data_IF_476838997119
#
_entry.id   IF_476838997119
#
_cell.length_a   1.000
_cell.length_b   1.000
_cell.length_c   1.000
_cell.angle_alpha   90.00
_cell.angle_beta   90.00
_cell.angle_gamma   90.00
#
_symmetry.space_group_name_H-M   'P 1'
#
loop_
_entity.id
_entity.type
_entity.pdbx_description
1 polymer ?
#
# COMPACT_ATOMS: atom_id res chain seq x y z
N UNK A 1 49.14 8.46 -15.37
CA UNK A 1 48.97 8.02 -16.60
C UNK A 1 49.15 6.53 -17.22
N UNK A 2 48.64 5.83 -17.60
CA UNK A 2 48.26 4.56 -17.95
C UNK A 2 47.93 3.82 -17.36
N UNK A 3 46.58 3.41 -17.76
CA UNK A 3 45.29 2.15 -17.62
C UNK A 3 45.83 1.24 -18.18
N UNK A 4 45.70 -0.01 -17.45
CA UNK A 4 45.90 -1.41 -17.71
C UNK A 4 44.55 -2.12 -17.67
N UNK A 5 44.06 -2.06 -19.27
CA UNK A 5 42.53 -3.14 -19.30
C UNK A 5 42.90 -4.32 -19.65
N UNK A 6 42.69 -5.35 -19.27
CA UNK A 6 42.89 -6.90 -19.18
C UNK A 6 41.42 -7.12 -19.90
N UNK A 7 41.48 -7.42 -21.01
CA UNK A 7 40.66 -8.26 -22.20
C UNK A 7 40.83 -9.47 -22.15
N UNK A 8 39.53 -10.65 -21.61
CA UNK A 8 39.91 -12.12 -21.61
C UNK A 8 38.83 -12.18 -22.60
N UNK A 9 39.31 -13.22 -23.84
CA UNK A 9 38.65 -13.46 -25.10
C UNK A 9 38.50 -15.03 -25.07
N UNK A 10 36.85 -15.26 -24.61
CA UNK A 10 36.66 -16.61 -24.39
C UNK A 10 36.49 -16.98 -25.74
N UNK A 11 36.91 -17.92 -26.26
CA UNK A 11 36.68 -18.83 -27.58
C UNK A 11 35.35 -19.89 -27.33
N UNK A 12 34.39 -20.15 -27.87
CA UNK A 12 33.19 -20.98 -28.15
C UNK A 12 33.79 -22.12 -29.32
N UNK A 13 33.30 -23.11 -29.23
CA UNK A 13 33.35 -24.17 -30.36
C UNK A 13 31.69 -24.30 -30.60
N UNK A 14 32.02 -25.09 -32.26
CA UNK A 14 30.82 -25.34 -32.90
C UNK A 14 30.06 -26.06 -32.09
N UNK A 15 28.65 -26.19 -32.13
CA UNK A 15 27.60 -27.26 -32.24
C UNK A 15 26.69 -27.14 -32.97
N UNK A 16 26.29 -27.37 -34.18
CA UNK A 16 25.16 -27.39 -35.25
C UNK A 16 24.03 -28.32 -34.32
N UNK A 17 23.07 -27.47 -33.53
CA UNK A 17 21.46 -28.64 -33.54
C UNK A 17 20.59 -28.07 -34.58
N UNK A 18 19.76 -28.60 -35.28
CA UNK A 18 18.88 -27.96 -36.03
C UNK A 18 17.35 -28.02 -34.99
N UNK A 19 16.74 -26.84 -34.89
CA UNK A 19 15.29 -26.54 -33.89
C UNK A 19 14.55 -26.10 -34.58
N UNK A 20 13.89 -25.70 -35.05
CA UNK A 20 12.76 -24.96 -36.22
C UNK A 20 12.32 -24.18 -35.29
N UNK A 21 11.94 -22.96 -35.66
CA UNK A 21 11.30 -21.92 -34.98
C UNK A 21 9.76 -21.98 -35.08
N UNK A 22 9.17 -22.02 -34.36
CA UNK A 22 7.70 -21.40 -34.00
C UNK A 22 7.82 -20.02 -33.19
N UNK A 23 7.78 -19.29 -33.99
CA UNK A 23 7.98 -17.67 -33.78
C UNK A 23 7.05 -17.36 -33.25
N UNK A 24 7.05 -17.36 -31.54
CA UNK A 24 6.28 -16.47 -30.71
C UNK A 24 6.77 -14.86 -31.00
N UNK A 25 5.39 -14.36 -31.63
CA UNK A 25 5.73 -13.30 -31.54
C UNK A 25 5.23 -12.31 -30.32
N UNK A 26 5.92 -11.52 -29.40
CA UNK A 26 5.64 -10.85 -28.06
C UNK A 26 4.87 -9.42 -29.06
N UNK A 27 3.98 -9.24 -28.08
CA UNK A 27 3.36 -7.48 -28.26
C UNK A 27 4.25 -6.75 -28.99
N UNK A 28 5.57 -6.42 -28.25
CA UNK A 28 6.33 -5.23 -29.04
C UNK A 28 6.82 -5.89 -30.40
N UNK A 29 6.87 -6.81 -30.87
CA UNK A 29 7.16 -7.64 -32.31
C UNK A 29 6.44 -6.77 -33.08
N UNK A 30 5.07 -7.07 -32.71
CA UNK A 30 4.19 -6.44 -33.66
C UNK A 30 4.11 -4.88 -33.66
N UNK A 31 4.42 -4.45 -32.97
CA UNK A 31 4.31 -2.75 -32.67
C UNK A 31 5.38 -2.14 -33.47
N UNK A 32 6.75 -3.09 -33.57
CA UNK A 32 7.92 -2.51 -34.56
C UNK A 32 7.25 -3.17 -35.78
N UNK A 33 6.86 -4.02 -35.80
CA UNK A 33 6.08 -4.40 -37.59
C UNK A 33 5.66 -3.47 -38.12
N UNK A 34 4.11 -2.71 -37.55
CA UNK A 34 3.45 -1.75 -37.70
C UNK A 34 4.17 -0.50 -37.84
N UNK A 35 5.04 -0.08 -36.84
CA UNK A 35 5.87 1.22 -37.25
C UNK A 35 6.96 1.12 -38.86
N UNK A 36 7.41 -0.26 -38.88
CA UNK A 36 8.28 -0.04 -39.99
C UNK A 36 8.05 -0.27 -41.34
N UNK A 37 7.05 -0.93 -41.43
CA UNK A 37 5.87 -1.83 -42.75
C UNK A 37 4.70 -1.63 -42.86
N UNK A 38 4.10 -0.60 -41.93
CA UNK A 38 2.53 -0.09 -42.21
C UNK A 38 2.80 1.12 -43.23
N UNK A 39 1.73 1.02 -43.84
CA UNK A 39 1.52 2.26 -44.84
C UNK A 39 1.31 3.24 -44.38
N UNK A 40 1.77 4.78 -44.87
CA UNK A 40 1.75 6.09 -44.78
C UNK A 40 0.26 6.18 -43.71
N UNK A 41 -0.81 6.07 -43.81
CA UNK A 41 -1.97 5.71 -43.16
C UNK A 41 -2.21 4.93 -41.77
N UNK A 42 -1.86 4.35 -41.89
CA UNK A 42 -1.54 2.95 -40.80
C UNK A 42 -0.83 3.71 -39.27
N UNK A 43 0.28 4.03 -39.87
CA UNK A 43 1.39 5.25 -39.36
C UNK A 43 0.72 6.31 -38.66
N UNK A 44 0.15 6.98 -39.32
CA UNK A 44 -0.76 8.05 -39.10
C UNK A 44 -1.65 7.95 -37.96
N UNK A 45 -2.53 7.01 -38.53
CA UNK A 45 -3.30 6.59 -37.26
C UNK A 45 -2.73 5.98 -35.80
N UNK A 46 -1.97 5.09 -36.15
CA UNK A 46 -1.22 4.63 -34.43
C UNK A 46 -0.47 5.44 -34.28
N UNK A 47 0.35 6.39 -34.93
CA UNK A 47 0.62 8.11 -34.23
C UNK A 47 -0.47 8.74 -33.35
N UNK A 48 -1.79 8.68 -33.85
CA UNK A 48 -2.27 9.69 -33.49
C UNK A 48 -2.84 8.89 -32.47
N UNK A 49 -3.30 7.76 -32.29
CA UNK A 49 -3.85 6.93 -31.39
C UNK A 49 -2.78 7.18 -30.19
N UNK A 50 -1.68 6.60 -30.17
CA UNK A 50 -0.54 7.13 -29.55
C UNK A 50 -0.28 8.54 -28.54
N UNK A 51 -0.69 9.65 -29.46
CA UNK A 51 -0.90 10.97 -29.09
C UNK A 51 -1.82 11.09 -28.03
N UNK A 52 -3.24 10.49 -28.90
CA UNK A 52 -4.36 10.16 -28.02
C UNK A 52 -4.85 9.51 -26.43
N UNK A 53 -3.76 8.56 -26.62
CA UNK A 53 -3.50 7.83 -25.86
C UNK A 53 -2.34 8.66 -24.66
N UNK A 54 -1.82 9.57 -25.08
CA UNK A 54 -1.00 10.14 -24.03
C UNK A 54 -1.57 11.40 -23.56
N UNK A 55 -2.40 11.97 -24.41
CA UNK A 55 -3.56 12.87 -24.31
C UNK A 55 -4.71 13.36 -22.86
N UNK A 56 -4.80 11.80 -22.76
CA UNK A 56 -6.22 11.22 -22.28
C UNK A 56 -5.51 10.88 -21.02
N UNK A 57 -4.40 11.09 -20.68
CA UNK A 57 -3.92 10.83 -19.05
C UNK A 57 -3.98 12.11 -18.10
N UNK A 58 -4.70 13.52 -18.77
CA UNK A 58 -4.83 15.06 -18.00
C UNK A 58 -6.01 14.62 -16.67
N UNK A 59 -6.74 13.65 -17.34
CA UNK A 59 -7.45 13.05 -15.61
C UNK A 59 -7.15 12.21 -14.57
N UNK A 60 -6.18 13.27 -14.06
CA UNK A 60 -6.29 14.62 -13.04
C UNK A 60 -6.29 14.53 -11.84
N UNK A 61 -4.95 13.58 -11.12
CA UNK A 61 -4.35 13.09 -9.84
C UNK A 61 -4.46 14.71 -9.30
N UNK A 62 -5.01 14.25 -8.00
CA UNK A 62 -5.34 15.75 -7.04
C UNK A 62 -3.87 16.44 -6.90
N UNK A 63 -4.02 17.62 -7.02
CA UNK A 63 -3.25 18.80 -6.85
C UNK A 63 -3.13 18.83 -5.28
N UNK A 64 -1.71 19.51 -4.97
CA UNK A 64 -1.98 20.12 -3.21
C UNK A 64 -2.63 21.11 -3.00
N UNK A 65 -3.60 21.62 -3.68
CA UNK A 65 -4.53 22.24 -3.74
C UNK A 65 -6.21 21.93 -2.98
N UNK A 66 -5.99 20.53 -2.96
CA UNK A 66 -7.34 20.26 -2.17
C UNK A 66 -6.80 19.42 -0.57
N UNK A 67 -5.60 20.17 0.21
CA UNK A 67 -5.19 20.62 1.32
C UNK A 67 -5.59 21.55 1.57
N UNK A 68 -6.20 22.62 0.77
CA UNK A 68 -6.14 24.31 1.60
C UNK A 68 -7.62 23.91 2.24
N UNK A 69 -7.34 24.44 3.99
CA UNK A 69 -8.47 24.31 4.70
C UNK A 69 -9.86 25.30 4.52
N UNK A 70 -10.99 25.28 3.85
CA UNK A 70 -12.36 25.59 3.95
C UNK A 70 -12.96 25.53 4.87
N UNK A 71 -13.54 26.88 5.11
CA UNK A 71 -14.45 26.82 6.30
C UNK A 71 -15.74 26.62 5.86
N UNK A 72 -16.29 25.29 6.43
CA UNK A 72 -17.67 24.54 6.09
C UNK A 72 -18.33 24.81 7.27
N UNK A 73 -18.23 25.60 7.89
CA UNK A 73 -19.68 26.16 9.62
C UNK A 73 -20.98 25.89 9.26
N UNK A 74 -21.29 25.68 7.66
CA UNK A 74 -22.34 25.51 7.59
C UNK A 74 -23.05 23.91 7.26
N UNK A 75 -22.22 23.02 7.16
CA UNK A 75 -22.82 21.75 7.18
C UNK A 75 -22.57 20.65 7.66
N UNK A 76 -23.75 19.75 7.87
CA UNK A 76 -23.56 18.68 8.59
C UNK A 76 -22.92 17.15 8.16
N UNK A 77 -21.43 17.23 8.53
CA UNK A 77 -20.70 16.70 7.42
C UNK A 77 -19.77 15.52 8.95
N UNK A 78 -19.61 14.37 8.36
CA UNK A 78 -18.96 13.30 9.62
C UNK A 78 -17.36 13.83 9.40
N UNK A 79 -16.90 14.40 10.78
CA UNK A 79 -15.12 14.90 10.64
C UNK A 79 -14.50 13.54 10.79
N UNK A 80 -13.53 13.46 10.29
CA UNK A 80 -12.52 12.69 10.09
C UNK A 80 -11.23 13.59 10.72
N UNK A 81 -10.56 13.38 12.20
CA UNK A 81 -9.65 14.18 12.48
C UNK A 81 -8.58 13.20 11.96
N UNK A 82 -7.53 13.67 11.02
CA UNK A 82 -6.22 12.77 10.86
C UNK A 82 -4.52 13.09 11.05
N UNK A 83 -3.79 12.47 11.63
CA UNK A 83 -2.61 12.58 12.42
C UNK A 83 -1.49 12.38 10.76
N UNK A 84 -0.36 13.17 10.68
CA UNK A 84 0.55 12.91 9.58
C UNK A 84 1.88 13.08 10.55
N UNK A 85 2.65 11.62 9.94
CA UNK A 85 4.12 11.97 10.57
C UNK A 85 4.69 11.81 8.83
N UNK A 86 5.95 12.78 8.79
CA UNK A 86 6.55 12.71 7.01
C UNK A 86 7.65 12.45 6.97
N UNK A 87 8.22 11.99 6.24
CA UNK A 87 9.94 12.17 5.97
C UNK A 87 9.71 12.97 4.42
N UNK A 88 9.11 13.83 4.20
CA UNK A 88 8.84 14.56 3.07
C UNK A 88 9.33 16.35 3.69
N UNK A 89 10.03 16.50 2.28
CA UNK A 89 9.90 18.33 2.60
C UNK A 89 8.76 18.71 2.95
N UNK A 90 8.88 20.10 3.33
CA UNK A 90 7.59 20.95 3.60
C UNK A 90 7.57 21.58 2.04
N UNK A 91 6.70 21.81 1.56
CA UNK A 91 5.92 22.26 0.15
C UNK A 91 6.77 23.76 0.17
N UNK A 92 7.18 24.75 -0.50
CA UNK A 92 7.27 25.83 -0.46
C UNK A 92 6.28 27.10 0.33
N UNK A 93 5.29 26.52 -0.02
CA UNK A 93 3.93 27.23 0.52
C UNK A 93 3.64 25.53 1.53
N UNK A 94 3.74 26.09 2.78
CA UNK A 94 3.39 25.49 3.68
C UNK A 94 2.16 25.20 4.01
N UNK A 95 1.05 25.91 3.47
CA UNK A 95 -0.83 25.57 3.38
C UNK A 95 -0.36 24.42 2.67
N UNK A 96 0.28 24.60 1.59
CA UNK A 96 -0.09 23.18 0.46
C UNK A 96 0.58 21.86 0.91
N UNK A 97 1.03 21.59 2.33
CA UNK A 97 1.40 20.25 2.82
C UNK A 97 2.77 19.92 2.31
N UNK A 98 3.28 18.95 2.26
CA UNK A 98 4.19 18.10 2.04
C UNK A 98 5.06 18.14 0.42
N UNK A 99 6.21 17.88 -0.02
CA UNK A 99 6.34 17.77 -1.78
C UNK A 99 6.96 16.27 -1.55
N UNK A 100 7.69 16.21 -2.71
CA UNK A 100 8.35 14.72 -3.28
C UNK A 100 10.08 14.58 -2.71
N UNK A 101 10.72 15.46 -2.14
CA UNK A 101 11.72 15.65 -1.45
C UNK A 101 12.20 14.95 0.30
N UNK A 102 13.27 14.82 0.39
CA UNK A 102 13.39 13.86 1.67
C UNK A 102 13.79 14.88 2.38
N UNK A 103 12.90 14.72 3.77
CA UNK A 103 13.40 15.52 4.78
C UNK A 103 14.07 15.07 5.63
N UNK A 104 15.77 15.61 6.07
CA UNK A 104 16.16 14.68 7.25
C UNK A 104 15.84 14.58 8.33
N UNK A 105 14.67 15.16 8.74
CA UNK A 105 14.41 14.83 10.15
C UNK A 105 12.72 14.62 10.05
N UNK A 106 11.65 13.85 10.77
CA UNK A 106 10.32 13.86 10.28
C UNK A 106 9.44 15.08 10.52
N UNK A 107 8.58 15.33 9.64
CA UNK A 107 7.47 16.80 10.02
C UNK A 107 6.06 15.88 10.51
N UNK A 108 5.26 16.90 11.03
CA UNK A 108 3.99 16.39 11.94
C UNK A 108 3.04 17.44 11.38
N UNK A 109 1.91 16.82 11.23
CA UNK A 109 1.04 17.29 10.87
C UNK A 109 -0.69 16.66 11.61
N UNK A 110 -1.73 17.75 11.72
CA UNK A 110 -3.14 17.53 11.35
C UNK A 110 -4.02 18.02 11.02
N UNK A 111 -4.94 16.96 10.24
CA UNK A 111 -6.42 17.45 9.48
C UNK A 111 -7.62 17.00 9.70
N UNK A 112 -8.56 17.97 9.81
CA UNK A 112 -10.04 17.53 10.08
C UNK A 112 -10.22 17.61 8.54
N UNK A 113 -11.00 16.24 8.47
CA UNK A 113 -11.26 15.76 6.90
C UNK A 113 -13.03 15.81 6.85
N UNK A 114 -14.04 16.63 6.11
CA UNK A 114 -15.10 15.96 6.00
C UNK A 114 -15.68 15.36 5.24
N UNK A 115 -16.26 14.27 5.35
CA UNK A 115 -16.70 13.25 4.53
C UNK A 115 -18.13 13.64 4.23
N UNK A 116 -18.19 13.46 2.67
CA UNK A 116 -19.50 14.11 2.96
C UNK A 116 -20.76 13.16 2.59
N UNK A 117 -22.27 13.28 2.90
CA UNK A 117 -23.10 12.57 3.20
C UNK A 117 -23.38 11.48 1.91
N UNK A 118 -22.85 11.98 0.84
CA UNK A 118 -23.13 10.97 -0.32
C UNK A 118 -22.22 9.95 -0.20
N UNK A 119 -20.90 9.80 0.65
CA UNK A 119 -20.18 8.76 0.39
C UNK A 119 -20.42 7.54 -0.04
N UNK A 120 -19.64 7.14 -0.78
CA UNK A 120 -19.79 5.43 -1.19
C UNK A 120 -18.24 4.93 -0.81
N UNK A 121 -18.42 4.07 -0.26
CA UNK A 121 -17.46 2.97 -0.03
C UNK A 121 -16.18 2.54 -0.57
N UNK A 122 -14.80 2.68 -0.52
CA UNK A 122 -14.20 2.51 -1.40
C UNK A 122 -13.52 3.81 -2.08
N UNK A 123 -14.38 4.67 -2.43
CA UNK A 123 -14.73 5.86 -2.92
C UNK A 123 -13.45 6.84 -2.57
N UNK A 124 -13.05 7.70 -2.83
CA UNK A 124 -13.13 9.67 -2.62
C UNK A 124 -13.83 10.15 -3.42
N UNK A 125 -14.31 11.28 -3.26
CA UNK A 125 -14.92 12.11 -4.03
C UNK A 125 -14.13 13.27 -3.89
N UNK A 126 -13.52 13.26 -4.35
CA UNK A 126 -12.70 14.34 -4.99
C UNK A 126 -13.24 15.69 -5.31
N UNK A 127 -12.67 16.91 -5.24
CA UNK A 127 -13.34 18.04 -6.14
C UNK A 127 -12.86 18.53 -7.07
N UNK A 128 -13.75 18.46 -8.03
CA UNK A 128 -13.50 19.20 -9.33
C UNK A 128 -13.12 20.47 -9.79
N UNK A 129 -12.74 21.30 -8.80
CA UNK A 129 -13.14 22.84 -8.78
C UNK A 129 -12.80 23.31 -7.33
N UNK A 130 -14.30 24.62 -7.12
CA UNK A 130 -14.74 24.90 -5.39
C UNK A 130 -14.60 23.57 -4.90
N UNK A 131 -14.19 23.27 -3.53
CA UNK A 131 -14.71 22.37 -2.50
C UNK A 131 -15.83 22.43 -2.26
N UNK A 132 -17.11 20.92 -2.22
CA UNK A 132 -18.03 21.27 -1.00
C UNK A 132 -18.05 20.15 -0.96
N UNK A 133 -18.23 19.89 0.79
CA UNK A 133 -18.29 19.34 1.60
C UNK A 133 -19.35 18.27 1.86
N UNK A 134 -20.50 19.08 1.07
CA UNK A 134 -21.60 18.05 0.79
C UNK A 134 -21.63 16.77 -0.29
N UNK A 135 -20.21 16.84 -1.36
CA UNK A 135 -20.29 15.99 -2.22
C UNK A 135 -19.08 15.95 -2.02
N UNK A 136 -17.91 16.20 -1.46
CA UNK A 136 -16.77 16.05 -1.91
C UNK A 136 -15.79 15.86 -0.38
N UNK A 137 -14.38 15.30 -0.22
CA UNK A 137 -13.82 15.04 0.78
C UNK A 137 -13.14 16.29 1.03
N UNK A 138 -13.08 17.10 2.14
CA UNK A 138 -12.56 18.70 2.03
C UNK A 138 -12.40 18.85 2.81
N UNK A 139 -10.57 19.58 2.97
CA UNK A 139 -10.39 19.81 4.50
C UNK A 139 -11.26 20.89 5.05
N UNK A 140 -11.08 21.13 6.20
CA UNK A 140 -11.24 21.68 6.91
C UNK A 140 -10.71 22.58 8.21
N UNK A 141 -9.82 21.83 8.33
CA UNK A 141 -8.44 22.28 9.48
C UNK A 141 -7.22 21.61 8.92
N UNK A 142 -6.28 22.41 8.96
CA UNK A 142 -4.98 21.94 8.59
C UNK A 142 -3.97 22.36 9.35
N UNK A 143 -3.31 21.78 10.32
CA UNK A 143 -2.49 22.26 11.30
C UNK A 143 -1.17 21.45 11.45
N UNK A 144 -0.02 22.29 11.07
CA UNK A 144 1.80 21.79 11.23
C UNK A 144 1.66 21.93 12.63
N UNK A 145 2.43 20.76 13.36
CA UNK A 145 2.64 20.37 14.61
C UNK A 145 4.53 20.19 14.78
N UNK A 146 4.36 20.50 16.06
CA UNK A 146 5.96 19.88 16.45
C UNK A 146 5.72 18.48 16.61
N UNK A 147 6.88 17.72 17.22
CA UNK A 147 6.95 16.35 17.62
C UNK A 147 6.20 16.01 18.92
N UNK A 148 6.21 17.25 20.00
CA UNK A 148 5.86 17.63 21.35
C UNK A 148 4.31 17.50 21.24
N UNK A 149 3.78 18.18 20.43
CA UNK A 149 2.35 18.21 19.97
C UNK A 149 1.98 17.24 20.00
N UNK A 150 2.33 16.85 18.79
CA UNK A 150 1.92 15.55 17.94
C UNK A 150 1.91 14.14 18.72
N UNK A 151 2.95 14.37 19.66
CA UNK A 151 3.05 12.75 20.80
C UNK A 151 2.05 12.97 21.93
N UNK A 152 2.20 14.32 21.89
CA UNK A 152 0.42 15.20 23.36
C UNK A 152 -0.68 14.35 22.32
N UNK A 153 -0.84 14.84 21.84
CA UNK A 153 -2.45 14.69 20.95
C UNK A 153 -2.79 12.88 20.65
N UNK A 154 -1.84 12.72 20.47
CA UNK A 154 -1.79 11.05 19.97
C UNK A 154 -1.63 10.23 21.59
N UNK A 155 -1.26 10.77 22.66
CA UNK A 155 -1.45 10.29 24.00
C UNK A 155 -3.04 10.41 24.58
N UNK A 156 -3.06 11.63 24.42
CA UNK A 156 -4.70 12.03 24.53
C UNK A 156 -5.91 10.87 23.69
N UNK A 157 -5.68 10.58 22.49
CA UNK A 157 -5.91 9.95 21.91
C UNK A 157 -5.98 8.52 22.98
N UNK A 158 -5.22 8.19 22.55
CA UNK A 158 -4.72 6.74 23.58
C UNK A 158 -5.03 6.34 24.75
N UNK A 159 -4.80 7.76 25.18
CA UNK A 159 -5.52 7.53 26.94
C UNK A 159 -6.94 7.73 27.07
N UNK A 160 -8.07 8.15 26.00
CA UNK A 160 -9.15 8.02 26.00
C UNK A 160 -9.70 6.58 25.49
N UNK A 161 -8.81 5.74 25.35
CA UNK A 161 -9.41 4.13 24.58
C UNK A 161 -9.54 4.22 23.53
N UNK A 162 -9.17 5.39 22.22
CA UNK A 162 -9.50 5.25 21.12
C UNK A 162 -8.21 4.54 20.45
N UNK A 163 -9.01 3.98 19.62
CA UNK A 163 -7.77 3.27 18.35
C UNK A 163 -6.96 4.48 17.91
N UNK A 164 -5.48 3.63 17.45
CA UNK A 164 -4.43 4.38 16.55
C UNK A 164 -4.66 3.43 15.32
N UNK A 165 -4.57 3.93 14.34
CA UNK A 165 -4.70 3.03 12.63
C UNK A 165 -3.21 4.29 11.98
N UNK A 166 -1.68 3.57 12.30
CA UNK A 166 -1.04 3.96 10.92
C UNK A 166 -1.21 3.34 9.68
N UNK A 167 -1.09 4.02 8.54
CA UNK A 167 -1.24 4.15 7.21
C UNK A 167 0.11 4.11 6.68
N UNK A 168 0.66 3.52 6.32
CA UNK A 168 1.93 3.55 5.31
C UNK A 168 1.57 2.99 3.74
N UNK A 169 1.36 4.38 2.97
CA UNK A 169 1.39 4.35 1.61
C UNK A 169 2.08 3.59 0.86
N UNK A 170 2.24 3.18 -0.29
CA UNK A 170 2.55 2.33 -1.19
C UNK A 170 3.13 3.51 -2.27
N UNK A 171 4.15 3.04 -3.11
CA UNK A 171 4.56 3.23 -4.71
C UNK A 171 3.76 4.66 -5.10
N UNK A 172 4.51 5.09 -5.76
CA UNK A 172 3.22 6.40 -6.76
C UNK A 172 2.62 7.14 -5.91
N UNK A 173 2.59 7.31 -4.67
CA UNK A 173 1.98 7.97 -3.93
C UNK A 173 2.05 9.57 -3.90
N UNK A 174 0.75 10.62 -4.02
CA UNK A 174 1.38 11.81 -3.38
C UNK A 174 0.70 11.62 -2.05
N UNK A 175 0.88 13.07 -1.00
CA UNK A 175 0.94 13.10 0.13
C UNK A 175 -0.53 12.81 -0.06
N UNK A 176 -1.20 13.83 -0.40
CA UNK A 176 -2.93 14.10 -0.42
C UNK A 176 -3.47 12.79 -0.76
N UNK A 177 -3.27 12.20 -1.50
CA UNK A 177 -3.76 10.63 -1.97
C UNK A 177 -3.83 9.71 -0.70
N UNK A 178 -2.71 9.74 -0.09
CA UNK A 178 -1.88 8.90 1.11
C UNK A 178 -2.60 9.34 2.43
N UNK A 179 -2.91 10.91 2.73
CA UNK A 179 -4.01 11.24 3.57
C UNK A 179 -5.25 10.73 3.45
N UNK A 180 -6.14 11.51 2.22
CA UNK A 180 -7.47 11.09 2.13
C UNK A 180 -7.61 9.62 2.18
N UNK A 181 -7.02 8.86 1.05
CA UNK A 181 -7.21 7.44 1.44
C UNK A 181 -7.29 6.67 2.66
N UNK A 182 -6.60 7.11 3.43
CA UNK A 182 -6.28 7.20 5.25
C UNK A 182 -7.66 7.32 6.10
N UNK A 183 -8.15 8.36 5.32
CA UNK A 183 -9.62 9.41 6.19
C UNK A 183 -10.92 8.22 4.84
N UNK A 184 -10.75 8.02 4.50
CA UNK A 184 -11.68 7.38 3.56
C UNK A 184 -11.70 5.59 4.34
N UNK A 185 -10.92 5.28 4.66
CA UNK A 185 -10.56 3.73 4.95
C UNK A 185 -11.20 4.21 6.29
N UNK A 186 -10.66 4.84 7.42
CA UNK A 186 -10.99 5.23 8.52
C UNK A 186 -12.99 5.81 8.57
N UNK A 187 -13.19 6.04 7.91
CA UNK A 187 -14.43 6.50 7.42
C UNK A 187 -15.76 5.34 7.75
N UNK A 188 -15.27 4.49 6.10
CA UNK A 188 -15.99 3.16 5.97
C UNK A 188 -15.33 2.05 7.14
N UNK A 189 -14.40 2.50 7.99
CA UNK A 189 -14.00 1.22 9.03
C UNK A 189 -15.16 1.30 10.08
N UNK A 190 -15.96 2.76 10.20
CA UNK A 190 -16.44 3.31 11.09
C UNK A 190 -15.75 3.54 12.48
N UNK A 191 -13.90 4.00 12.26
CA UNK A 191 -13.02 3.37 13.54
C UNK A 191 -13.63 4.30 14.34
N UNK A 192 -13.15 3.65 15.68
CA UNK A 192 -13.59 4.26 16.69
C UNK A 192 -12.01 4.65 17.45
N UNK A 193 -11.59 6.35 16.45
CA UNK A 193 -10.25 6.28 16.95
C UNK A 193 -9.58 7.12 15.26
N UNK A 194 -8.26 7.06 15.56
CA UNK A 194 -8.08 7.99 14.53
C UNK A 194 -7.02 7.68 13.72
N UNK A 195 -6.64 7.60 12.20
CA UNK A 195 -5.95 7.44 11.39
C UNK A 195 -5.06 8.09 11.50
N UNK A 196 -3.36 7.75 11.36
CA UNK A 196 -2.30 8.38 11.53
C UNK A 196 -1.67 7.51 10.20
N UNK A 197 -0.99 8.77 9.75
CA UNK A 197 -0.57 8.48 7.96
C UNK A 197 1.12 8.59 8.05
N UNK A 198 1.96 7.57 7.93
CA UNK A 198 3.08 7.89 7.75
C UNK A 198 3.52 8.28 6.16
N UNK A 199 3.82 9.18 5.81
CA UNK A 199 3.81 9.69 4.58
C UNK A 199 5.07 10.04 4.11
N UNK A 200 5.87 8.95 3.51
CA UNK A 200 7.44 8.58 2.80
C UNK A 200 7.29 9.61 1.67
N UNK A 201 8.88 10.03 1.33
CA UNK A 201 9.07 10.61 -0.23
C UNK A 201 8.64 9.69 -1.75
N UNK A 202 7.68 9.57 -1.56
CA UNK A 202 7.00 8.74 -2.60
C UNK A 202 6.89 10.43 -4.11
N UNK A 203 7.68 9.50 -5.53
CA UNK A 203 7.66 10.89 -6.21
C UNK A 203 6.43 10.62 -7.15
N UNK A 204 5.41 9.94 -6.64
CA UNK A 204 3.99 9.83 -7.12
C UNK A 204 4.16 9.79 -8.82
N UNK A 205 5.29 9.03 -8.94
CA UNK A 205 5.29 9.10 -10.66
C UNK A 205 5.83 7.03 -11.00
N UNK A 206 5.23 6.45 -11.81
CA UNK A 206 4.58 5.24 -12.69
C UNK A 206 6.51 5.39 -13.08
N UNK A 207 7.30 6.28 -13.43
CA UNK A 207 8.82 6.12 -13.85
C UNK A 207 9.50 5.56 -12.48
N UNK A 208 9.05 6.54 -11.53
CA UNK A 208 10.13 6.66 -9.92
C UNK A 208 10.23 5.26 -9.20
N UNK A 209 9.49 4.11 -9.59
CA UNK A 209 9.79 2.60 -8.89
C UNK A 209 11.49 2.56 -8.14
N UNK A 210 12.25 2.65 -8.66
CA UNK A 210 13.41 2.89 -7.69
C UNK A 210 13.72 3.79 -7.04
N UNK A 211 13.72 5.03 -7.30
CA UNK A 211 13.46 6.16 -5.95
C UNK A 211 13.22 6.53 -5.49
N UNK A 212 11.65 5.97 -5.38
CA UNK A 212 10.77 5.54 -4.11
C UNK A 212 11.18 4.17 -3.66
N UNK A 213 11.74 3.13 -3.91
CA UNK A 213 11.96 2.20 -3.10
C UNK A 213 13.48 2.81 -2.45
N UNK A 214 14.40 3.47 -2.95
CA UNK A 214 15.58 4.07 -2.02
C UNK A 214 14.93 5.00 -1.30
N UNK A 215 13.55 5.79 -1.05
CA UNK A 215 13.34 6.66 -0.36
C UNK A 215 12.22 6.20 0.02
N UNK A 216 11.37 5.19 0.14
CA UNK A 216 11.03 3.97 1.61
C UNK A 216 12.32 3.52 2.55
N UNK A 217 12.84 3.06 1.72
CA UNK A 217 14.36 2.69 2.54
C UNK A 217 15.09 3.71 3.79
N UNK A 218 15.09 5.14 2.98
CA UNK A 218 15.72 5.90 3.43
C UNK A 218 14.86 6.39 4.79
N UNK A 219 13.65 6.26 4.95
CA UNK A 219 12.33 6.25 5.79
C UNK A 219 12.25 5.49 6.60
N UNK A 220 13.14 4.36 6.97
CA UNK A 220 12.64 3.03 7.54
C UNK A 220 13.06 3.22 9.06
N UNK A 221 13.82 4.31 9.29
CA UNK A 221 14.48 4.55 10.91
C UNK A 221 13.76 5.63 11.28
N UNK A 222 12.86 6.64 10.54
CA UNK A 222 11.83 7.28 10.83
C UNK A 222 10.61 6.46 11.26
N UNK A 223 10.19 5.60 10.70
CA UNK A 223 9.07 4.67 11.12
C UNK A 223 9.17 3.87 12.09
N UNK A 224 10.66 3.35 12.14
CA UNK A 224 11.15 2.65 13.19
C UNK A 224 10.82 3.43 15.04
N UNK A 225 11.45 4.65 15.11
CA UNK A 225 10.99 5.70 15.66
C UNK A 225 9.65 6.09 16.18
N UNK A 226 8.70 6.37 15.10
CA UNK A 226 7.47 6.32 15.28
C UNK A 226 6.60 5.32 16.13
N UNK A 227 7.06 3.90 15.51
CA UNK A 227 6.55 3.25 16.09
C UNK A 227 7.06 3.00 17.84
N UNK A 228 8.35 3.31 17.81
CA UNK A 228 8.87 3.40 19.48
C UNK A 228 7.54 4.39 19.89
N UNK A 229 7.57 5.51 19.22
CA UNK A 229 7.00 6.95 19.86
C UNK A 229 5.41 6.78 20.18
N UNK A 230 4.54 5.65 19.30
CA UNK A 230 3.40 5.59 19.26
C UNK A 230 3.11 4.67 20.54
N UNK A 231 4.07 3.60 20.98
CA UNK A 231 3.86 2.33 21.83
C UNK A 231 3.69 3.04 22.65
N UNK A 232 5.09 3.62 23.46
CA UNK A 232 4.84 4.44 24.58
C UNK A 232 3.64 5.08 25.28
N UNK A 233 2.84 5.77 24.40
CA UNK A 233 1.70 6.54 24.36
C UNK A 233 0.40 5.74 24.77
N UNK A 234 0.62 3.86 23.99
CA UNK A 234 -0.49 3.42 24.03
C UNK A 234 -0.44 1.67 25.60
N UNK A 235 -0.59 2.22 26.17
CA UNK A 235 -0.97 1.34 27.34
C UNK A 235 -1.65 0.22 27.41
N UNK A 236 -2.75 0.48 26.76
CA UNK A 236 -3.70 -0.03 27.00
C UNK A 236 -4.57 -1.07 25.19
N UNK A 237 -3.95 -0.52 24.69
CA UNK A 237 -4.65 -1.11 23.27
C UNK A 237 -3.27 -1.28 21.80
N UNK A 238 -3.30 -2.25 21.65
CA UNK A 238 -2.61 -2.26 20.00
C UNK A 238 -2.54 -1.10 19.41
N UNK A 239 -1.30 -0.94 18.96
CA UNK A 239 -1.54 0.55 17.67
C UNK A 239 -1.78 -0.56 15.89
N UNK A 240 -2.50 -0.55 15.64
CA UNK A 240 -2.85 -1.04 13.89
C UNK A 240 -1.63 -0.19 13.22
N UNK A 241 -1.19 -1.16 12.25
CA UNK A 241 -0.16 -0.81 11.54
C UNK A 241 -0.52 -1.60 10.04
N UNK A 242 -0.69 -0.79 9.40
CA UNK A 242 -1.42 -0.98 7.69
C UNK A 242 -0.20 -0.26 6.84
N UNK A 243 -0.11 -1.49 6.06
CA UNK A 243 1.12 -1.27 4.66
C UNK A 243 1.26 -1.65 3.95
N UNK A 244 1.09 -0.62 2.70
CA UNK A 244 0.08 -0.69 1.46
C UNK A 244 1.51 -1.03 0.14
N UNK A 245 1.38 -2.26 -0.57
CA UNK A 245 2.23 -2.73 -1.57
C UNK A 245 3.88 -1.88 -1.21
N UNK A 246 4.67 -1.30 -1.74
CA UNK A 246 6.01 -0.58 -1.21
C UNK A 246 6.09 0.01 -0.05
N UNK A 247 5.19 0.42 0.84
CA UNK A 247 4.99 0.91 2.05
C UNK A 247 4.93 -0.80 3.19
N UNK A 248 4.64 -1.97 2.79
CA UNK A 248 4.69 -3.22 3.60
C UNK A 248 6.31 -3.26 3.73
N UNK A 249 6.81 -3.31 2.53
CA UNK A 249 8.34 -3.58 2.16
C UNK A 249 9.11 -2.50 3.67
N UNK A 250 8.46 -1.09 3.71
CA UNK A 250 8.92 -0.25 4.64
C UNK A 250 8.39 -0.66 5.89
N UNK A 251 7.44 -0.77 6.24
CA UNK A 251 6.88 -1.82 7.68
C UNK A 251 7.90 -3.19 8.22
N UNK A 252 7.97 -4.05 7.00
CA UNK A 252 9.23 -5.05 7.13
C UNK A 252 10.28 -4.33 8.09
N UNK A 253 10.93 -3.92 7.03
CA UNK A 253 12.04 -2.95 7.45
C UNK A 253 12.08 -2.73 8.39
N UNK A 254 11.10 -1.43 9.24
CA UNK A 254 11.22 -1.31 10.24
C UNK A 254 10.87 -2.21 11.70
N UNK A 255 9.69 -3.00 11.17
CA UNK A 255 9.86 -4.49 12.35
C UNK A 255 11.10 -4.95 12.40
N UNK A 256 12.05 -5.47 11.14
CA UNK A 256 13.13 -6.02 11.30
C UNK A 256 14.38 -4.82 11.81
N UNK A 257 14.25 -3.72 12.03
CA UNK A 257 15.15 -2.90 12.90
C UNK A 257 14.97 -3.14 14.57
N UNK A 258 13.73 -2.97 14.45
CA UNK A 258 12.57 -3.00 15.95
C UNK A 258 13.30 -4.43 16.85
N UNK A 259 13.52 -5.42 15.90
CA UNK A 259 14.04 -6.67 16.50
C UNK A 259 15.44 -6.58 16.77
N UNK A 260 16.09 -6.20 15.57
CA UNK A 260 18.00 -6.15 15.78
C UNK A 260 18.10 -5.16 16.86
N UNK A 261 17.28 -3.82 17.50
CA UNK A 261 17.84 -3.37 18.44
C UNK A 261 17.11 -3.25 19.79
N UNK A 262 16.20 -5.12 19.41
CA UNK A 262 15.93 -5.96 20.78
C UNK A 262 14.78 -4.93 21.47
N UNK A 263 14.19 -3.85 20.77
CA UNK A 263 12.31 -3.38 21.11
C UNK A 263 11.29 -4.59 20.62
N UNK A 264 11.85 -5.41 21.83
CA UNK A 264 10.29 -6.62 21.71
C UNK A 264 9.03 -5.84 22.59
N UNK A 265 9.61 -4.86 23.64
CA UNK A 265 8.52 -4.30 24.44
C UNK A 265 7.46 -2.91 22.85
N UNK A 266 7.96 -3.18 21.60
CA UNK A 266 7.35 -1.75 20.69
C UNK A 266 6.44 -3.02 20.10
N UNK A 267 7.39 -4.33 19.07
CA UNK A 267 6.79 -4.76 18.63
C UNK A 267 5.48 -6.11 19.51
N UNK A 268 5.65 -6.16 20.51
CA UNK A 268 4.48 -6.79 21.14
C UNK A 268 2.85 -5.73 21.36
N UNK A 269 2.97 -4.55 20.95
CA UNK A 269 1.67 -4.18 21.07
C UNK A 269 1.62 -3.74 19.63
N UNK A 270 1.78 -4.21 18.66
CA UNK A 270 1.51 -4.04 16.74
C UNK A 270 0.98 -5.06 16.56
N UNK A 271 -0.34 -4.83 15.92
CA UNK A 271 -1.01 -5.36 14.82
C UNK A 271 -0.85 -5.34 13.77
N UNK A 272 0.47 -5.91 13.00
CA UNK A 272 0.20 -5.55 11.68
C UNK A 272 -0.45 -6.15 10.40
N UNK A 273 -1.08 -5.48 9.51
CA UNK A 273 -1.41 -5.89 8.42
C UNK A 273 -0.67 -5.12 7.00
N UNK A 274 -0.42 -6.06 6.30
CA UNK A 274 0.41 -5.76 4.97
C UNK A 274 -0.86 -5.95 3.48
N UNK A 275 -0.63 -5.07 3.05
CA UNK A 275 -2.44 -5.33 2.01
C UNK A 275 -1.13 -5.16 0.70
N UNK A 276 -1.73 -6.08 -0.09
CA UNK A 276 -0.31 -6.17 -1.84
C UNK A 276 0.86 -5.87 -1.51
N UNK A 277 1.55 -6.41 -0.92
CA UNK A 277 2.62 -6.02 -0.17
C UNK A 277 3.35 -5.99 -1.65
N UNK A 278 4.58 -5.08 -2.29
CA UNK A 278 5.73 -5.68 -2.92
C UNK A 278 7.11 -5.88 -2.63
N UNK A 279 6.98 -7.05 -2.32
CA UNK A 279 7.96 -7.67 -1.42
C UNK A 279 8.25 -8.91 -2.21
N UNK A 280 9.63 -8.72 -2.07
CA UNK A 280 10.48 -10.21 -3.12
C UNK A 280 9.68 -11.20 -1.89
N UNK A 281 9.79 -12.31 -2.17
CA UNK A 281 9.06 -13.76 -1.73
C UNK A 281 10.12 -14.11 -0.72
N UNK A 282 11.48 -14.47 -1.42
CA UNK A 282 12.85 -14.89 -0.29
C UNK A 282 13.00 -13.65 0.41
N UNK A 283 13.23 -12.13 0.48
CA UNK A 283 13.68 -11.12 0.82
C UNK A 283 12.56 -10.95 2.41
N UNK A 284 11.11 -11.16 1.56
CA UNK A 284 10.62 -11.44 2.63
C UNK A 284 10.82 -12.45 3.75
N UNK A 285 11.16 -13.75 3.18
CA UNK A 285 11.22 -14.88 3.96
C UNK A 285 12.64 -14.75 5.50
N UNK A 286 13.22 -13.91 4.33
CA UNK A 286 14.53 -13.33 5.39
C UNK A 286 14.05 -12.16 6.29
N UNK A 287 13.00 -11.33 5.83
CA UNK A 287 12.91 -10.11 7.22
C UNK A 287 12.10 -11.45 8.02
N UNK A 288 11.43 -12.06 7.78
CA UNK A 288 10.27 -13.01 8.64
C UNK A 288 11.35 -13.41 10.14
N UNK A 289 12.23 -14.39 9.58
CA UNK A 289 13.14 -15.05 9.70
C UNK A 289 13.43 -14.18 11.03
N UNK A 290 14.44 -13.05 10.85
CA UNK A 290 14.84 -11.82 11.89
C UNK A 290 13.47 -11.36 12.79
N UNK A 291 12.51 -10.88 11.90
CA UNK A 291 11.43 -9.98 12.53
C UNK A 291 10.80 -11.08 13.61
N UNK A 292 10.63 -12.48 13.38
CA UNK A 292 10.07 -13.65 14.39
C UNK A 292 8.67 -13.44 14.25
N UNK A 293 7.78 -14.48 14.68
CA UNK A 293 6.47 -14.83 15.03
C UNK A 293 6.06 -13.31 16.16
N UNK A 294 5.38 -12.96 14.94
CA UNK A 294 3.85 -12.06 16.21
C UNK A 294 2.75 -12.20 16.68
N UNK A 295 2.45 -11.72 17.70
CA UNK A 295 0.74 -12.16 18.47
C UNK A 295 0.30 -10.61 18.49
N UNK A 296 -0.68 -10.80 17.79
CA UNK A 296 -1.25 -11.26 17.02
C UNK A 296 -0.21 -11.68 15.82
N UNK A 297 -0.54 -12.72 15.08
CA UNK A 297 -0.11 -13.20 13.74
C UNK A 297 -0.10 -11.98 12.42
N UNK A 298 1.16 -11.69 12.10
CA UNK A 298 1.48 -10.41 10.77
C UNK A 298 0.05 -11.21 9.81
N UNK A 299 -0.61 -10.30 9.42
CA UNK A 299 -1.67 -10.22 7.87
C UNK A 299 -1.13 -9.84 7.05
N UNK A 300 -1.49 -10.39 6.04
CA UNK A 300 -0.75 -10.25 4.31
C UNK A 300 -1.87 -10.57 3.80
N UNK A 301 -2.62 -9.32 2.99
CA UNK A 301 -3.75 -9.27 2.00
C UNK A 301 -2.93 -9.47 0.98
N UNK A 302 -3.84 -10.62 -0.10
CA UNK A 302 -2.98 -10.73 -0.84
C UNK A 302 -3.90 -10.80 -2.07
N UNK A 303 -3.26 -10.89 -3.08
CA UNK A 303 -4.31 -11.48 -4.44
C UNK A 303 -3.72 -11.45 -5.75
N UNK A 304 -3.98 -12.56 -6.15
CA UNK A 304 -3.49 -13.75 -6.86
C UNK A 304 -3.29 -12.76 -8.69
N UNK A 305 -4.35 -11.83 -8.85
CA UNK A 305 -4.62 -11.20 -10.10
C UNK A 305 -4.50 -10.26 -9.99
N UNK A 306 -3.08 -9.31 -8.87
CA UNK A 306 -2.77 -8.12 -8.75
C UNK A 306 -1.91 -7.82 -10.16
N UNK A 307 -2.77 -6.63 -10.82
CA UNK A 307 -1.47 -6.22 -12.02
C UNK A 307 -0.64 -5.16 -12.10
N UNK A 308 -0.43 -4.81 -10.98
CA UNK A 308 0.77 -3.75 -10.16
C UNK A 308 1.57 -4.68 -9.74
N UNK A 309 1.72 -5.65 -8.68
CA UNK A 309 2.55 -6.81 -8.68
C UNK A 309 3.11 -7.33 -9.90
N UNK A 310 2.26 -8.18 -10.86
CA UNK A 310 3.16 -8.67 -11.97
C UNK A 310 3.56 -7.56 -12.47
N UNK A 311 3.62 -6.04 -12.63
CA UNK A 311 4.18 -5.47 -13.28
C UNK A 311 5.76 -5.17 -12.89
N UNK A 312 5.85 -5.03 -11.28
CA UNK A 312 6.76 -5.00 -10.62
C UNK A 312 7.77 -6.33 -10.12
N UNK A 313 7.53 -7.74 -10.75
CA UNK A 313 7.62 -8.59 -10.57
C UNK A 313 8.85 -8.30 -11.97
N UNK A 314 8.24 -8.13 -12.87
CA UNK A 314 9.35 -8.26 -13.82
C UNK A 314 10.52 -7.09 -13.81
N UNK A 315 10.00 -6.08 -13.42
CA UNK A 315 11.14 -4.97 -13.39
C UNK A 315 11.98 -5.24 -12.08
N UNK A 316 11.19 -6.41 -10.85
CA UNK A 316 12.71 -7.12 -10.30
C UNK A 316 13.32 -8.68 -10.72
N UNK A 317 13.29 -8.51 -12.05
CA UNK A 317 13.69 -9.33 -12.75
C UNK A 317 13.26 -11.46 -12.48
N UNK A 318 11.89 -11.00 -12.53
CA UNK A 318 10.91 -11.70 -12.96
C UNK A 318 10.76 -12.89 -11.44
N UNK A 319 10.65 -11.81 -10.43
CA UNK A 319 10.79 -12.34 -9.00
C UNK A 319 9.34 -12.64 -8.27
N UNK A 320 9.04 -13.66 -7.62
CA UNK A 320 7.98 -13.50 -7.05
C UNK A 320 7.24 -12.44 -6.19
N UNK A 321 6.29 -11.12 -6.01
CA UNK A 321 5.88 -10.79 -4.91
C UNK A 321 4.57 -11.38 -3.88
N UNK A 322 4.90 -11.49 -3.14
CA UNK A 322 4.55 -11.94 -1.77
C UNK A 322 2.87 -11.62 -1.64
N UNK A 323 2.56 -10.41 -2.16
CA UNK A 323 1.77 -10.14 -2.08
C UNK A 323 0.45 -10.96 -3.35
N UNK A 324 1.06 -11.09 -4.41
CA UNK A 324 0.25 -12.10 -5.47
C UNK A 324 0.69 -13.71 -4.99
N UNK A 325 0.47 -13.97 -4.05
CA UNK A 325 1.13 -15.49 -3.82
C UNK A 325 -0.62 -16.39 -3.94
N UNK A 326 -0.72 -17.32 -4.20
CA UNK A 326 -1.80 -18.39 -4.41
C UNK A 326 -2.18 -19.24 -3.01
N UNK A 327 -2.79 -18.56 -2.48
CA UNK A 327 -3.56 -19.11 -1.20
C UNK A 327 -3.28 -20.92 -0.81
N UNK A 328 -3.94 -21.47 -2.35
CA UNK A 328 -4.08 -22.44 -2.58
C UNK A 328 -3.52 -23.34 -3.15
N UNK A 329 -1.65 -22.55 -3.04
CA UNK A 329 -0.60 -23.90 -2.96
C UNK A 329 -0.29 -24.14 -1.53
N UNK A 330 0.13 -25.45 -1.79
CA UNK A 330 0.25 -26.09 -0.40
C UNK A 330 1.19 -25.67 0.55
N UNK A 331 2.51 -25.05 -0.77
CA UNK A 331 3.86 -24.65 -0.05
C UNK A 331 3.30 -23.22 0.71
N UNK A 332 2.14 -22.34 0.17
CA UNK A 332 2.16 -21.32 0.96
C UNK A 332 1.81 -21.30 1.88
N UNK A 333 0.50 -22.69 2.09
CA UNK A 333 0.08 -22.86 3.30
C UNK A 333 0.68 -23.72 4.18
N UNK A 334 1.85 -24.01 4.22
CA UNK A 334 2.71 -24.67 4.67
C UNK A 334 3.71 -23.71 5.60
N UNK A 335 4.51 -22.60 4.51
CA UNK A 335 4.95 -21.65 4.58
C UNK A 335 4.42 -20.69 5.66
N UNK A 336 3.06 -20.50 5.36
CA UNK A 336 2.54 -19.20 6.55
C UNK A 336 2.12 -20.04 7.83
N UNK A 337 1.72 -21.34 7.76
CA UNK A 337 2.02 -21.87 9.30
C UNK A 337 3.54 -22.12 10.36
N UNK A 338 4.24 -22.37 9.06
CA UNK A 338 5.64 -22.20 9.69
C UNK A 338 6.24 -21.38 10.55
N UNK A 339 6.09 -19.90 9.56
CA UNK A 339 6.80 -18.73 9.62
C UNK A 339 5.36 -17.77 10.70
N UNK A 340 4.71 -18.31 11.06
CA UNK A 340 3.64 -17.52 11.56
C UNK A 340 3.13 -16.69 11.15
N UNK A 341 2.92 -16.22 10.26
CA UNK A 341 1.84 -15.72 8.92
C UNK A 341 0.75 -16.05 8.46
N UNK A 342 -0.71 -15.01 8.67
CA UNK A 342 -1.31 -15.18 8.00
C UNK A 342 -2.26 -14.30 7.14
N UNK A 343 -2.18 -15.29 5.65
CA UNK A 343 -2.54 -14.98 4.10
C UNK A 343 -3.81 -14.56 4.01
N UNK A 344 -4.60 -13.84 3.36
CA UNK A 344 -5.52 -13.55 3.33
C UNK A 344 -6.16 -12.99 1.91
N UNK A 345 -6.62 -14.32 0.94
CA UNK A 345 -6.82 -13.52 -0.27
C UNK A 345 -8.31 -12.82 -0.67
N UNK A 346 -7.84 -11.86 -0.73
CA UNK A 346 -9.28 -10.73 -1.20
C UNK A 346 -8.58 -10.46 -2.65
N UNK A 347 -8.73 -11.73 -3.51
CA UNK A 347 -8.81 -11.25 -5.20
C UNK A 347 -10.43 -11.17 -5.33
N UNK A 348 -11.44 -11.77 -4.42
CA UNK A 348 -13.24 -11.86 -4.72
C UNK A 348 -13.57 -10.34 -4.65
N UNK A 349 -12.90 -9.13 -3.81
CA UNK A 349 -13.20 -7.79 -4.05
C UNK A 349 -13.07 -6.87 -5.12
N UNK A 350 -14.11 -6.26 -5.07
CA UNK A 350 -13.93 -5.11 -6.07
C UNK A 350 -12.76 -3.96 -5.56
N UNK A 351 -11.55 -3.61 -7.07
CA UNK A 351 -11.02 -2.84 -7.05
C UNK A 351 -11.41 -1.53 -7.50
N UNK A 352 -10.93 -0.52 -6.97
CA UNK A 352 -11.51 0.64 -7.47
C UNK A 352 -10.71 1.22 -8.28
N UNK A 353 -9.19 0.48 -8.60
CA UNK A 353 -8.48 0.93 -9.97
C UNK A 353 -8.07 -0.16 -10.72
N UNK A 354 -7.68 0.79 -12.00
CA UNK A 354 -7.75 -0.93 -12.91
C UNK A 354 -6.73 -1.77 -12.69
N UNK A 355 -5.45 -1.60 -11.86
CA UNK A 355 -4.80 -2.59 -11.63
C UNK A 355 -4.84 -3.93 -10.66
N UNK A 356 -6.18 -4.05 -9.89
CA UNK A 356 -6.35 -4.45 -9.07
C UNK A 356 -5.57 -4.65 -7.51
N UNK A 357 -5.12 -3.37 -7.26
CA UNK A 357 -3.88 -3.07 -6.24
C UNK A 357 -4.83 -2.35 -5.28
N UNK A 358 -5.65 -1.54 -5.43
CA UNK A 358 -5.90 -0.96 -4.00
C UNK A 358 -7.53 -1.72 -3.30
N UNK A 359 -8.11 -3.50 -3.76
CA UNK A 359 -8.73 -3.81 -3.37
C UNK A 359 -9.17 -3.82 -1.60
N UNK A 360 -8.08 -3.50 -1.04
CA UNK A 360 -8.56 -3.33 0.33
C UNK A 360 -8.79 -2.02 1.01
N UNK A 361 -8.98 -1.25 -0.35
CA UNK A 361 -10.44 -0.12 -0.16
C UNK A 361 -10.97 -0.54 0.18
N UNK A 362 -11.44 -1.05 -0.43
CA UNK A 362 -13.14 -1.92 -0.23
C UNK A 362 -13.46 -2.96 1.05
N UNK A 363 -11.88 -3.29 1.51
CA UNK A 363 -12.16 -3.92 2.68
C UNK A 363 -12.74 -3.65 3.94
N UNK A 364 -12.39 -1.87 3.82
CA UNK A 364 -12.30 -1.08 4.99
C UNK A 364 -13.63 -1.15 5.67
N UNK A 365 -14.63 -0.79 4.54
CA UNK A 365 -16.40 -1.24 5.11
C UNK A 365 -16.50 -2.36 6.01
N UNK A 366 -15.71 -3.59 6.14
CA UNK A 366 -16.13 -4.72 5.80
C UNK A 366 -15.38 -5.10 7.67
N UNK A 367 -14.25 -4.15 7.95
CA UNK A 367 -13.62 -4.53 9.29
C UNK A 367 -14.37 -4.75 10.53
N UNK A 368 -15.43 -3.62 10.67
CA UNK A 368 -16.24 -4.25 11.44
C UNK A 368 -16.67 -6.01 11.96
N UNK A 369 -17.01 -6.42 10.83
CA UNK A 369 -17.35 -7.58 10.48
C UNK A 369 -15.90 -9.02 10.74
N UNK A 370 -14.72 -8.40 9.95
CA UNK A 370 -13.57 -9.33 10.27
C UNK A 370 -13.38 -8.98 11.71
N UNK A 371 -13.65 -8.17 12.38
CA UNK A 371 -12.93 -7.59 13.79
C UNK A 371 -14.20 -8.60 14.96
N UNK A 372 -15.50 -8.83 14.38
CA UNK A 372 -15.98 -10.12 15.05
C UNK A 372 -16.30 -11.34 15.06
N UNK A 373 -15.38 -11.71 13.80
CA UNK A 373 -14.92 -13.06 13.41
C UNK A 373 -13.19 -13.27 13.89
N UNK A 374 -12.97 -12.17 13.95
CA UNK A 374 -11.90 -12.22 14.70
C UNK A 374 -11.94 -12.90 16.49
N UNK A 375 -13.22 -11.95 17.00
CA UNK A 375 -13.70 -11.78 18.20
C UNK A 375 -14.38 -13.67 18.66
N UNK A 376 -14.97 -14.43 17.20
CA UNK A 376 -15.13 -15.54 17.73
C UNK A 376 -14.34 -16.57 17.72
N UNK A 377 -13.12 -16.40 17.16
CA UNK A 377 -11.70 -17.33 17.28
C UNK A 377 -11.17 -17.81 15.80
N UNK A 378 -12.10 -17.47 15.19
CA UNK A 378 -12.40 -17.90 13.64
C UNK A 378 -10.28 -17.64 12.51
N UNK A 379 -10.29 -16.88 12.92
CA UNK A 379 -9.33 -15.95 12.26
C UNK A 379 -8.08 -15.53 13.21
N UNK A 380 -7.89 -16.28 14.16
CA UNK A 380 -6.65 -15.46 15.14
C UNK A 380 -5.37 -16.38 14.87
N UNK A 381 -5.23 -17.44 13.65
CA UNK A 381 -4.39 -18.23 13.62
C UNK A 381 -3.43 -17.72 12.87
N UNK A 382 -2.12 -18.02 12.55
CA UNK A 382 -1.57 -18.52 11.06
C UNK A 382 -2.20 -19.11 10.24
N UNK A 383 -1.40 -19.51 9.16
CA UNK A 383 -2.54 -20.14 7.78
C UNK A 383 -2.98 -19.08 6.85
N UNK A 384 -3.09 -19.90 5.46
CA UNK A 384 -3.87 -19.25 4.35
C UNK A 384 -5.32 -19.28 4.41
N UNK A 385 -5.86 -18.44 3.84
CA UNK A 385 -7.38 -18.28 4.09
C UNK A 385 -7.99 -17.59 2.88
N UNK A 386 -8.82 -17.52 2.66
CA UNK A 386 -9.74 -16.86 1.61
C UNK A 386 -10.87 -16.11 1.86
N UNK A 387 -10.95 -14.97 1.75
CA UNK A 387 -11.83 -13.80 1.85
C UNK A 387 -13.21 -14.25 1.09
N UNK A 388 -14.30 -14.18 1.73
CA UNK A 388 -16.35 -14.12 0.96
C UNK A 388 -16.43 -12.86 0.86
N UNK A 389 -16.53 -12.10 0.27
CA UNK A 389 -17.11 -10.95 0.17
C UNK A 389 -18.23 -11.10 0.49
N UNK A 390 -19.19 -11.76 -0.06
CA UNK A 390 -20.76 -11.89 -0.02
C UNK A 390 -21.12 -12.52 1.29
N UNK A 391 -20.63 -13.27 2.49
CA UNK A 391 -20.65 -13.69 3.47
C UNK A 391 -19.94 -12.66 4.48
N UNK A 392 -18.96 -11.51 3.89
CA UNK A 392 -17.80 -10.92 4.91
C UNK A 392 -17.16 -12.03 5.65
N UNK A 393 -16.60 -13.04 5.48
CA UNK A 393 -16.49 -14.54 6.13
C UNK A 393 -15.02 -14.87 5.27
N UNK A 394 -14.43 -15.19 6.11
CA UNK A 394 -13.14 -15.47 5.80
C UNK A 394 -12.54 -17.13 6.43
N UNK A 395 -12.22 -17.75 5.54
CA UNK A 395 -12.89 -19.33 5.37
C UNK A 395 -11.20 -20.15 4.89
N UNK A 396 -10.88 -21.12 5.01
CA UNK A 396 -9.63 -21.88 4.82
C UNK A 396 -9.90 -22.78 3.61
N UNK A 397 -9.21 -22.60 2.56
CA UNK A 397 -9.38 -23.04 1.37
C UNK A 397 -9.92 -24.49 1.25
N UNK A 398 -9.51 -25.31 2.25
CA UNK A 398 -9.99 -26.51 1.76
C UNK A 398 -11.64 -27.07 2.48
N UNK A 399 -12.11 -25.87 3.51
CA UNK A 399 -13.18 -25.77 3.93
C UNK A 399 -14.45 -25.48 2.32
N UNK A 400 -14.02 -24.63 2.31
CA UNK A 400 -14.74 -24.45 0.42
C UNK A 400 -14.61 -25.12 -0.78
N UNK A 401 -13.32 -25.94 -0.70
CA UNK A 401 -13.28 -27.38 -1.10
C UNK A 401 -14.50 -28.44 -1.39
N UNK A 402 -14.62 -28.45 0.13
CA UNK A 402 -15.48 -29.35 0.35
C UNK A 402 -16.97 -29.24 0.60
N UNK A 403 -17.63 -27.76 0.84
CA UNK A 403 -19.05 -27.16 0.03
C UNK A 403 -18.91 -27.51 -1.09
N UNK A 404 -18.25 -26.99 -1.99
CA UNK A 404 -18.50 -27.45 -3.52
C UNK A 404 -18.61 -28.80 -3.91
N UNK A 405 -17.88 -29.60 -2.87
CA UNK A 405 -18.33 -31.15 -3.13
C UNK A 405 -19.33 -32.15 -2.62
N UNK A 406 -19.95 -30.96 -1.87
CA UNK A 406 -21.01 -31.31 -0.76
C UNK A 406 -22.11 -30.26 -1.02
N UNK A 407 -22.99 -29.81 -1.69
CA UNK A 407 -23.73 -29.02 -1.50
C UNK A 407 -24.62 -29.43 -0.73
N UNK A 408 -25.15 -29.29 1.09
CA UNK A 408 -26.47 -29.53 1.88
C UNK A 408 -27.45 -28.89 1.24
#
# INVERSE_FOLDING_TARGET
>A
MASSGMAIRVKHPHGNAIHSPVATFSAAGYLWAVLITGSPFMRLVFSLLLTLGLLSSCAGRPGADVLQAVNTRTHDTKIVTAYVASTREKNEDAKKGFGTQRAMQPNYASFDISIPPSHKSGKIEWSSGKPDPNKDFVVTRADMLTKARFNADLGDVARSGKQIALFVHGYNYSYQEALFRAAQMAADAKMDGVPLVFSWPSQANVAGYVADKESATFSRDALAALLTDLTRQTPRKSVVVFGHSMGGWLVMEALRQLRLEGRNDVIAKLQVVLAAPDIDADVFRKQIEVVGRLSPPLTVLVSKDDRALKASSILGADVTRIGALDVTDPQVQEAALKEGVQFIDISKLEASDPLNHDRYAALASMVPQLESSRRGGDINSAGAFVFDAIGATVSSPFRLASQVVNPQ
#
